data_IF_048264056908
#
_entry.id   IF_048264056908
#
_cell.length_a   1.000
_cell.length_b   1.000
_cell.length_c   1.000
_cell.angle_alpha   90.00
_cell.angle_beta   90.00
_cell.angle_gamma   90.00
#
_symmetry.space_group_name_H-M   'P 1'
#
loop_
_entity.id
_entity.type
_entity.pdbx_description
1 polymer ?
#
# COMPACT_ATOMS: atom_id res chain seq x y z
N UNK A 1 6.27 7.03 0.37
CA UNK A 1 5.97 6.50 -0.40
C UNK A 1 4.60 6.38 -0.80
N UNK A 2 3.63 5.81 -0.01
CA UNK A 2 2.22 5.82 -0.07
C UNK A 2 1.40 7.21 0.32
N UNK A 3 2.49 8.58 -0.52
CA UNK A 3 1.36 9.97 -0.42
C UNK A 3 0.98 10.25 0.87
N UNK A 4 1.02 9.41 1.92
CA UNK A 4 0.73 10.29 3.38
C UNK A 4 0.77 10.84 3.98
N UNK A 5 2.13 12.02 3.37
CA UNK A 5 2.93 12.59 3.83
C UNK A 5 3.50 13.22 3.26
N UNK A 6 4.03 14.85 2.73
CA UNK A 6 4.56 15.51 2.06
C UNK A 6 5.97 15.01 2.33
N UNK A 7 6.48 14.36 0.84
CA UNK A 7 8.59 14.16 0.66
C UNK A 7 8.80 15.08 -0.20
N UNK A 8 10.14 15.78 0.18
CA UNK A 8 11.05 15.73 -1.09
C UNK A 8 11.48 14.73 -1.67
N UNK A 9 11.94 13.59 -1.64
CA UNK A 9 12.53 13.02 -2.19
C UNK A 9 11.13 12.20 -3.29
N UNK A 10 11.64 11.73 -4.19
CA UNK A 10 10.93 11.56 -5.58
C UNK A 10 10.69 9.73 -4.61
N UNK A 11 9.64 9.25 -5.29
CA UNK A 11 8.92 7.95 -4.72
C UNK A 11 9.66 6.79 -5.17
N UNK A 12 10.40 6.39 -6.01
CA UNK A 12 11.31 5.20 -6.57
C UNK A 12 12.32 4.98 -6.03
N UNK A 13 13.06 6.22 -5.38
CA UNK A 13 13.90 6.65 -4.57
C UNK A 13 13.68 5.92 -2.56
N UNK A 14 12.38 6.45 -2.39
CA UNK A 14 12.15 5.71 -1.12
C UNK A 14 11.63 4.77 -1.39
N UNK A 15 11.25 3.82 -2.71
CA UNK A 15 11.35 2.43 -2.48
C UNK A 15 13.22 1.54 -2.72
N UNK A 16 13.97 2.47 -3.16
CA UNK A 16 14.96 1.93 -3.89
C UNK A 16 15.75 2.31 -1.99
N UNK A 17 15.55 2.99 -1.10
CA UNK A 17 16.42 3.35 -0.16
C UNK A 17 15.68 1.97 0.70
N UNK A 18 14.36 1.38 0.95
CA UNK A 18 13.62 0.67 1.51
C UNK A 18 13.79 -0.46 1.49
N UNK A 19 13.96 -1.19 0.04
CA UNK A 19 14.63 -2.18 -0.38
C UNK A 19 16.27 -2.59 -0.16
N UNK A 20 16.45 -1.83 -0.47
CA UNK A 20 18.21 -1.77 -0.24
C UNK A 20 18.57 -1.94 1.58
N UNK A 21 17.74 -1.29 2.38
CA UNK A 21 17.93 -1.77 3.39
C UNK A 21 17.08 -3.31 3.92
N UNK A 22 16.27 -3.57 4.06
CA UNK A 22 15.87 -4.63 3.90
C UNK A 22 16.46 -6.03 3.41
N UNK A 23 17.21 -5.43 2.98
CA UNK A 23 18.32 -6.98 1.68
C UNK A 23 19.59 -6.62 2.71
N UNK A 24 20.45 -5.41 2.87
CA UNK A 24 21.63 -5.83 3.26
C UNK A 24 21.32 -5.49 4.83
N UNK A 25 20.18 -5.57 5.64
CA UNK A 25 20.12 -5.50 7.34
C UNK A 25 19.18 -6.85 7.43
N UNK A 26 18.82 -7.74 8.21
CA UNK A 26 18.68 -8.87 7.97
C UNK A 26 17.60 -8.57 9.27
N UNK A 27 18.14 -7.87 10.33
CA UNK A 27 17.13 -7.61 11.18
C UNK A 27 16.22 -6.45 11.05
N UNK A 28 16.16 -6.03 9.89
CA UNK A 28 15.16 -4.94 9.88
C UNK A 28 14.10 -5.60 9.25
N UNK A 29 14.43 -6.83 8.23
CA UNK A 29 13.21 -7.33 7.23
C UNK A 29 11.71 -7.23 8.43
N UNK A 30 11.85 -7.86 9.38
CA UNK A 30 10.36 -8.16 9.53
C UNK A 30 9.72 -6.87 10.34
N UNK A 31 10.30 -6.04 10.92
CA UNK A 31 9.83 -4.76 11.10
C UNK A 31 9.19 -3.37 9.97
N UNK A 32 10.06 -3.74 9.11
CA UNK A 32 9.45 -3.01 7.67
C UNK A 32 8.41 -3.86 7.00
N UNK A 33 8.26 -5.31 7.84
CA UNK A 33 6.56 -5.92 7.01
C UNK A 33 5.85 -5.14 8.15
N UNK A 34 6.04 -5.43 9.08
CA UNK A 34 5.28 -5.23 10.03
C UNK A 34 4.50 -3.90 10.20
N UNK A 35 5.83 -3.31 10.15
CA UNK A 35 5.25 -1.53 9.68
C UNK A 35 4.25 -1.35 8.45
N UNK A 36 4.14 -2.04 7.39
CA UNK A 36 3.36 -2.23 5.86
C UNK A 36 2.33 -2.62 6.04
N UNK A 37 2.16 -4.08 7.09
CA UNK A 37 1.29 -4.54 7.24
C UNK A 37 0.03 -3.78 8.36
N UNK A 38 0.80 -3.21 8.96
CA UNK A 38 0.11 -1.79 10.19
C UNK A 38 -0.78 -0.54 9.18
N UNK A 39 0.25 -0.10 7.95
CA UNK A 39 -0.35 0.87 7.22
C UNK A 39 -1.32 0.42 6.36
N UNK A 40 -1.42 -0.79 5.79
CA UNK A 40 -2.83 -1.28 5.01
C UNK A 40 -3.71 -2.15 5.85
N UNK A 41 -3.61 -2.26 6.93
CA UNK A 41 -4.61 -2.36 7.94
C UNK A 41 -5.27 -1.03 7.54
N UNK A 42 -7.20 -1.59 7.88
CA UNK A 42 -7.85 -0.40 7.72
C UNK A 42 -7.38 0.74 7.35
N UNK A 43 -6.49 0.97 5.96
CA UNK A 43 -6.84 1.82 5.55
C UNK A 43 -7.74 2.35 4.75
N UNK A 44 -8.24 3.64 4.34
CA UNK A 44 -9.50 3.76 3.67
C UNK A 44 -9.22 4.69 2.34
N UNK A 45 -7.75 5.13 1.98
CA UNK A 45 -7.49 6.07 1.49
C UNK A 45 -6.68 5.09 -0.06
N UNK A 46 -7.53 4.75 -0.80
CA UNK A 46 -7.60 3.62 -1.60
C UNK A 46 -6.16 3.74 -2.47
N UNK A 47 -5.44 5.27 -2.92
CA UNK A 47 -4.22 5.43 -3.18
C UNK A 47 -3.53 4.91 -2.18
N UNK A 48 -3.09 4.90 -1.51
CA UNK A 48 -2.36 4.97 -0.56
C UNK A 48 -2.21 3.41 0.19
N UNK A 49 -3.61 2.79 0.42
CA UNK A 49 -3.27 1.60 0.23
C UNK A 49 -2.40 0.70 -0.69
N UNK A 50 -2.97 0.96 -2.45
CA UNK A 50 -2.79 0.20 -3.25
C UNK A 50 -1.32 0.73 -3.00
N UNK A 51 -0.22 1.94 -3.26
CA UNK A 51 0.86 1.67 -2.85
C UNK A 51 1.55 1.25 -1.90
N UNK A 52 0.94 0.89 -0.72
CA UNK A 52 1.26 0.36 0.60
C UNK A 52 1.14 -1.64 -0.11
N UNK A 53 0.20 -1.90 -1.02
CA UNK A 53 0.36 -3.34 -1.22
C UNK A 53 1.64 -3.63 -2.36
N UNK A 54 2.03 -2.41 -3.33
CA UNK A 54 3.18 -1.99 -4.42
C UNK A 54 4.47 -2.16 -3.93
N UNK A 55 4.34 -1.79 -2.47
CA UNK A 55 5.57 -1.27 -1.44
C UNK A 55 6.25 -2.70 -1.25
N UNK A 56 5.12 -3.54 -0.77
CA UNK A 56 5.38 -4.64 -0.29
C UNK A 56 5.41 -6.07 -0.96
N UNK A 57 4.95 -5.76 -2.04
CA UNK A 57 5.18 -6.53 -3.19
C UNK A 57 7.10 -6.30 -3.49
N UNK A 58 7.16 -5.19 -3.70
CA UNK A 58 8.68 -4.71 -4.11
C UNK A 58 9.44 -5.16 -3.24
N UNK A 59 9.35 -5.03 -1.77
CA UNK A 59 10.03 -5.88 -0.41
C UNK A 59 10.31 -7.62 -0.59
N UNK A 60 8.84 -8.17 -1.09
CA UNK A 60 8.85 -9.54 -1.32
C UNK A 60 9.71 -10.06 -2.54
N UNK A 61 9.57 -9.54 -3.46
CA UNK A 61 10.66 -9.30 -4.57
C UNK A 61 12.16 -9.36 -4.12
N UNK A 62 12.91 -8.36 -3.54
CA UNK A 62 13.85 -8.40 -3.01
C UNK A 62 14.38 -9.50 -1.88
N UNK A 63 13.62 -9.17 -1.00
CA UNK A 63 14.15 -10.19 0.80
C UNK A 63 12.90 -10.70 1.44
N UNK A 64 13.14 -12.07 1.59
CA UNK A 64 11.78 -12.99 2.43
C UNK A 64 12.02 -12.53 3.85
N UNK A 65 10.50 -12.14 4.45
CA UNK A 65 10.77 -12.34 5.78
C UNK A 65 11.36 -13.17 6.24
N UNK A 66 12.06 -13.21 8.05
CA UNK A 66 12.38 -14.21 8.68
C UNK A 66 11.64 -15.36 8.43
N UNK A 67 12.21 -16.91 9.12
CA UNK A 67 11.34 -17.66 9.00
C UNK A 67 10.30 -17.47 10.20
N UNK A 68 10.80 -17.20 10.88
CA UNK A 68 9.84 -16.94 12.59
C UNK A 68 8.71 -16.20 11.84
N UNK A 69 8.57 -15.08 11.23
CA UNK A 69 7.63 -13.94 10.87
C UNK A 69 6.62 -14.41 9.20
N UNK A 70 7.17 -15.53 8.71
CA UNK A 70 6.73 -15.81 7.42
C UNK A 70 5.29 -16.77 7.21
N UNK A 71 5.20 -17.38 8.70
CA UNK A 71 3.61 -17.91 8.43
C UNK A 71 2.86 -16.66 8.85
N UNK A 72 3.11 -15.55 9.47
CA UNK A 72 1.83 -14.77 10.06
C UNK A 72 2.17 -13.59 8.75
N UNK A 73 3.08 -13.23 7.76
CA UNK A 73 3.03 -12.38 6.66
C UNK A 73 2.28 -13.00 5.59
N UNK A 74 2.02 -14.42 5.77
CA UNK A 74 1.63 -15.13 4.67
C UNK A 74 -0.04 -15.10 4.59
N UNK A 75 -0.17 -15.79 6.00
CA UNK A 75 -1.46 -15.62 6.53
C UNK A 75 -2.38 -14.21 6.54
N UNK A 76 -1.75 -12.93 6.45
CA UNK A 76 -1.90 -11.62 6.36
C UNK A 76 -2.49 -11.49 5.27
N UNK A 77 -1.32 -11.84 3.90
CA UNK A 77 -1.33 -11.31 2.62
C UNK A 77 -2.49 -12.31 2.22
N UNK A 78 -2.92 -13.64 2.40
CA UNK A 78 -4.10 -14.48 2.10
C UNK A 78 -5.53 -14.31 2.69
N UNK A 79 -5.53 -13.78 3.74
CA UNK A 79 -7.18 -12.55 4.24
C UNK A 79 -7.21 -11.44 3.71
N UNK A 80 -6.52 -10.94 3.19
CA UNK A 80 -6.73 -9.62 2.15
C UNK A 80 -6.70 -9.44 0.74
N UNK A 81 -6.42 -11.08 0.45
CA UNK A 81 -7.42 -11.56 -0.88
C UNK A 81 -8.19 -11.78 -1.27
N UNK A 82 -8.79 -12.50 0.46
CA UNK A 82 -10.27 -13.07 -0.03
C UNK A 82 -11.34 -11.59 0.31
N UNK A 83 -12.26 -11.40 -0.72
CA UNK A 83 -13.37 -10.18 -1.39
C UNK A 83 -13.69 -10.30 0.17
N UNK A 84 -14.38 -11.02 0.92
CA UNK A 84 -15.46 -11.42 2.07
C UNK A 84 -14.33 -10.15 3.02
N UNK A 85 -13.14 -10.72 3.48
CA UNK A 85 -12.54 -9.81 4.56
C UNK A 85 -11.75 -8.36 3.69
N UNK A 86 -11.85 -8.51 2.48
CA UNK A 86 -11.60 -6.70 2.11
C UNK A 86 -12.85 -6.12 1.44
N UNK A 87 -13.76 -6.24 2.27
CA UNK A 87 -15.00 -5.56 1.68
C UNK A 87 -14.33 -4.33 1.64
N UNK A 88 -13.92 -3.25 1.54
CA UNK A 88 -13.21 -1.80 1.58
C UNK A 88 -13.29 -1.61 0.19
N UNK A 89 -12.35 -2.65 -0.68
CA UNK A 89 -11.67 -2.54 -2.17
C UNK A 89 -12.84 -2.78 -2.91
N UNK A 90 -13.91 -4.05 -2.93
CA UNK A 90 -15.22 -4.12 -3.01
C UNK A 90 -15.89 -3.20 -3.29
N UNK A 91 -16.23 -2.47 -2.17
CA UNK A 91 -17.25 -1.26 -2.16
C UNK A 91 -16.53 0.00 -2.57
N UNK A 92 -15.42 -0.18 -2.69
CA UNK A 92 -14.51 1.11 -3.77
C UNK A 92 -15.03 0.96 -5.33
N UNK A 93 -14.49 -0.34 -5.85
CA UNK A 93 -14.79 -0.51 -7.05
C UNK A 93 -16.13 -0.28 -7.50
N UNK A 94 -17.60 -0.85 -6.51
CA UNK A 94 -18.66 -0.39 -6.69
C UNK A 94 -18.98 1.27 -6.83
N UNK A 95 -18.43 1.80 -5.51
CA UNK A 95 -18.43 3.29 -5.57
C UNK A 95 -17.87 3.96 -6.96
N UNK A 96 -16.58 3.47 -7.48
CA UNK A 96 -15.95 3.74 -9.06
C UNK A 96 -17.16 3.70 -10.37
N UNK A 97 -17.89 2.31 -10.07
CA UNK A 97 -18.76 2.27 -11.25
C UNK A 97 -19.96 2.57 -11.44
N UNK A 98 -19.99 3.09 -10.16
CA UNK A 98 -21.46 3.95 -9.45
C UNK A 98 -21.34 5.22 -10.15
N UNK A 99 -20.16 5.78 -10.48
CA UNK A 99 -20.22 7.20 -10.78
C UNK A 99 -20.51 7.17 -12.22
N UNK A 100 -21.83 7.84 -12.79
CA UNK A 100 -21.27 7.93 -14.15
C UNK A 100 -21.21 9.68 -13.55
N UNK A 101 -19.88 9.87 -14.88
CA UNK A 101 -19.60 10.83 -15.42
C UNK A 101 -19.83 12.54 -14.77
N UNK A 102 -19.32 12.63 -13.75
CA UNK A 102 -20.23 13.86 -12.64
C UNK A 102 -18.42 15.02 -14.02
N UNK A 103 -19.87 15.79 -14.59
CA UNK A 103 -19.09 16.79 -15.60
C UNK A 103 -18.02 17.91 -14.72
N UNK A 104 -17.52 17.86 -15.39
CA UNK A 104 -16.43 19.03 -14.91
C UNK A 104 -17.16 20.50 -14.41
N UNK A 105 -16.99 20.73 -12.84
CA UNK A 105 -17.36 22.32 -12.61
C UNK A 105 -17.02 23.67 -13.44
N UNK A 106 -17.93 24.10 -14.01
CA UNK A 106 -17.61 25.27 -14.83
C UNK A 106 -17.10 26.10 -13.88
N UNK A 107 -15.69 26.81 -14.46
CA UNK A 107 -14.93 27.49 -13.68
C UNK A 107 -15.62 29.04 -14.11
N UNK A 108 -16.37 29.49 -12.83
CA UNK A 108 -16.91 30.55 -12.83
C UNK A 108 -15.81 31.61 -14.04
N UNK A 109 -16.04 32.70 -15.05
CA UNK A 109 -15.25 33.90 -15.33
C UNK A 109 -15.59 34.66 -14.29
N UNK A 110 -14.30 34.98 -13.43
CA UNK A 110 -14.47 36.29 -12.59
C UNK A 110 -14.92 37.82 -13.43
N UNK A 111 -15.41 38.61 -13.14
CA UNK A 111 -15.85 40.12 -14.29
C UNK A 111 -14.42 40.75 -14.13
#
# INVERSE_FOLDING_TARGET
>A
YMGDRRAKTDQLNVALEIATKGWSMQGLRDELYIQLCRQTTENFRYESLARGWELMAICLAFFPPTPKFHSYLEGYIYRHMDPVNDTKVSRHLRHLRARPNQKKPKMRKKP
#
